data_IF_045361945812
#
_entry.id   IF_045361945812
#
_cell.length_a   1.000
_cell.length_b   1.000
_cell.length_c   1.000
_cell.angle_alpha   90.00
_cell.angle_beta   90.00
_cell.angle_gamma   90.00
#
_symmetry.space_group_name_H-M   'P 1'
#
loop_
_entity.id
_entity.type
_entity.pdbx_description
1 polymer ?
#
# COMPACT_ATOMS: atom_id res chain seq x y z
N UNK A 1 46.12 2.66 47.17
CA UNK A 1 45.39 3.25 45.97
C UNK A 1 45.62 1.89 44.82
N UNK A 2 44.66 1.92 44.41
CA UNK A 2 44.62 1.78 43.02
C UNK A 2 43.20 1.52 42.35
N UNK A 3 42.58 2.22 41.28
CA UNK A 3 41.41 2.06 40.96
C UNK A 3 41.21 1.05 39.99
N UNK A 4 40.38 0.47 39.34
CA UNK A 4 39.70 -0.09 38.52
C UNK A 4 38.21 -0.40 38.61
N UNK A 5 37.96 0.03 37.42
CA UNK A 5 36.48 0.47 36.68
C UNK A 5 36.00 -0.78 35.60
N UNK A 6 35.48 -1.21 35.89
CA UNK A 6 34.67 -2.16 34.14
C UNK A 6 33.19 -2.88 35.12
N UNK A 7 32.07 -2.89 34.01
CA UNK A 7 32.04 -2.33 32.93
C UNK A 7 30.58 -3.09 32.67
N UNK A 8 28.93 -2.38 32.91
CA UNK A 8 27.67 -2.35 32.36
C UNK A 8 27.50 -3.17 31.17
N UNK A 9 27.84 -4.43 31.14
CA UNK A 9 26.93 -4.77 29.48
C UNK A 9 25.43 -5.45 29.48
N UNK A 10 24.18 -4.03 29.36
CA UNK A 10 23.01 -4.48 29.23
C UNK A 10 23.07 -5.70 28.15
N UNK A 11 21.79 -6.24 28.34
CA UNK A 11 21.88 -7.42 27.34
C UNK A 11 20.19 -7.18 27.43
N UNK A 12 19.92 -5.97 26.44
CA UNK A 12 18.17 -6.16 26.14
C UNK A 12 18.62 -6.98 25.17
N UNK A 13 17.86 -7.92 25.26
CA UNK A 13 17.36 -9.54 24.12
C UNK A 13 16.06 -8.48 23.97
N UNK A 14 15.99 -8.18 22.79
CA UNK A 14 14.32 -7.15 22.24
C UNK A 14 14.16 -8.75 21.21
N UNK A 15 13.04 -8.86 21.53
CA UNK A 15 12.01 -9.83 20.65
C UNK A 15 11.54 -8.97 19.64
N UNK A 16 12.15 -9.67 18.49
CA UNK A 16 10.95 -8.91 17.50
C UNK A 16 9.71 -10.07 17.05
N UNK A 17 8.69 -9.33 17.07
CA UNK A 17 7.33 -10.14 17.23
C UNK A 17 7.31 -9.92 15.41
N UNK A 18 7.57 -10.87 14.62
CA UNK A 18 6.98 -10.95 13.02
C UNK A 18 5.56 -10.90 13.22
N UNK A 19 4.61 -9.82 12.85
CA UNK A 19 3.77 -9.36 12.62
C UNK A 19 2.50 -10.74 11.72
N UNK A 20 1.69 -11.50 12.08
CA UNK A 20 1.03 -12.20 11.31
C UNK A 20 0.28 -12.06 9.99
N UNK A 21 0.67 -12.10 8.92
CA UNK A 21 0.11 -12.21 7.59
C UNK A 21 -1.27 -12.82 7.55
N UNK A 22 -2.27 -12.04 7.76
CA UNK A 22 -3.42 -12.04 7.71
C UNK A 22 -3.70 -13.24 6.41
N UNK A 23 -4.45 -14.19 6.40
CA UNK A 23 -5.07 -15.01 5.37
C UNK A 23 -6.07 -13.87 4.17
N UNK A 24 -5.30 -13.95 2.99
CA UNK A 24 -5.94 -13.46 2.20
C UNK A 24 -6.91 -14.77 1.24
N UNK A 25 -8.58 -14.37 2.15
CA UNK A 25 -9.31 -15.09 1.58
C UNK A 25 -9.94 -13.93 0.28
N UNK A 26 -9.84 -14.89 -0.71
CA UNK A 26 -10.22 -13.91 -2.04
C UNK A 26 -11.90 -14.22 -2.28
N UNK A 27 -12.45 -13.05 -1.69
CA UNK A 27 -13.96 -12.80 -1.92
C UNK A 27 -14.24 -11.39 -1.76
N UNK A 28 -13.51 -10.21 -2.84
CA UNK A 28 -14.11 -9.42 -3.80
C UNK A 28 -13.77 -9.91 -4.94
N UNK A 29 -14.66 -10.03 -6.13
CA UNK A 29 -14.05 -9.71 -7.32
C UNK A 29 -13.67 -8.98 -8.04
N UNK A 30 -12.49 -9.41 -8.01
CA UNK A 30 -12.17 -8.20 -9.34
C UNK A 30 -11.74 -6.48 -9.62
N UNK A 31 -11.05 -6.41 -8.54
CA UNK A 31 -10.39 -4.74 -8.42
C UNK A 31 -9.04 -4.53 -9.58
N UNK A 32 -9.55 -3.94 -10.29
CA UNK A 32 -8.81 -3.75 -11.59
C UNK A 32 -8.27 -2.43 -11.30
N UNK A 33 -7.18 -2.07 -11.83
CA UNK A 33 -6.10 -1.22 -11.32
C UNK A 33 -5.72 -0.88 -12.66
N UNK A 34 -5.49 0.26 -13.53
CA UNK A 34 -5.35 0.30 -14.72
C UNK A 34 -4.35 1.50 -14.93
N UNK A 35 -3.14 1.34 -14.84
CA UNK A 35 -1.80 2.43 -15.16
C UNK A 35 -2.27 2.89 -16.78
N UNK A 36 -2.07 4.25 -16.68
CA UNK A 36 -2.37 4.89 -18.10
C UNK A 36 -0.96 5.85 -18.60
N UNK A 37 -0.24 5.52 -19.93
CA UNK A 37 0.54 6.38 -20.44
C UNK A 37 0.56 7.77 -19.89
N UNK A 38 -0.18 8.51 -19.27
CA UNK A 38 -0.15 9.60 -18.27
C UNK A 38 0.00 9.64 -17.09
N UNK A 39 0.67 8.57 -16.48
CA UNK A 39 0.93 8.30 -14.65
C UNK A 39 -0.59 8.67 -14.10
N UNK A 40 -1.32 8.51 -14.67
CA UNK A 40 -2.60 8.53 -13.91
C UNK A 40 -3.17 6.39 -13.72
N UNK A 41 -3.89 6.40 -12.35
CA UNK A 41 -4.61 5.35 -12.23
C UNK A 41 -5.66 5.31 -12.11
N UNK A 42 -6.69 4.31 -12.42
CA UNK A 42 -8.08 4.29 -12.42
C UNK A 42 -8.55 3.04 -11.31
N UNK A 43 -9.11 3.25 -10.55
CA UNK A 43 -9.47 2.10 -9.43
C UNK A 43 -10.68 2.19 -9.77
N UNK A 44 -11.33 0.99 -9.63
CA UNK A 44 -13.10 0.11 -10.33
C UNK A 44 -13.09 -0.57 -8.91
N UNK A 45 -13.72 -0.08 -8.16
CA UNK A 45 -14.85 -0.96 -6.97
C UNK A 45 -16.56 -1.33 -7.78
N UNK A 46 -16.72 -2.70 -7.16
CA UNK A 46 -17.67 -2.95 -7.41
C UNK A 46 -18.94 -1.99 -6.33
N UNK A 47 -20.07 -2.06 -6.68
CA UNK A 47 -21.24 -1.30 -5.79
C UNK A 47 -21.33 -2.30 -4.68
N UNK A 48 -21.47 -1.81 -3.43
CA UNK A 48 -21.58 -2.53 -2.25
C UNK A 48 -22.17 -1.52 -1.00
N UNK A 49 -23.23 -2.05 0.04
CA UNK A 49 -23.73 -1.49 0.84
C UNK A 49 -22.63 -0.98 1.97
N UNK A 50 -21.91 -0.30 1.70
CA UNK A 50 -20.66 -0.20 2.64
C UNK A 50 -19.49 1.04 2.16
N UNK A 51 -19.39 2.07 3.47
CA UNK A 51 -18.22 2.89 3.18
C UNK A 51 -17.22 1.90 3.32
N UNK A 52 -15.70 3.24 2.43
CA UNK A 52 -14.59 2.41 2.90
C UNK A 52 -13.84 4.16 2.78
N UNK A 53 -12.83 3.26 3.71
CA UNK A 53 -11.50 4.39 4.08
C UNK A 53 -10.51 3.56 2.48
N UNK A 54 -10.03 4.99 1.92
CA UNK A 54 -9.10 5.18 0.79
C UNK A 54 -8.07 5.59 1.28
N UNK A 55 -6.94 5.06 1.01
CA UNK A 55 -5.41 5.55 1.31
C UNK A 55 -4.24 5.30 0.10
N UNK A 56 -3.41 6.72 -0.02
CA UNK A 56 -2.33 5.77 -1.15
C UNK A 56 -0.92 6.24 0.06
N UNK A 57 -0.26 5.37 0.56
CA UNK A 57 1.05 5.35 0.95
C UNK A 57 2.50 5.24 0.39
N UNK A 58 3.59 5.30 0.60
CA UNK A 58 4.47 5.31 0.05
C UNK A 58 5.28 3.93 0.74
N UNK A 59 6.05 3.45 0.70
CA UNK A 59 7.07 2.28 1.13
C UNK A 59 7.24 2.15 2.55
N UNK A 60 7.46 3.36 2.65
CA UNK A 60 7.79 3.84 4.06
C UNK A 60 6.70 3.92 4.95
N UNK A 61 5.14 3.22 4.53
CA UNK A 61 3.89 3.95 4.81
C UNK A 61 3.26 5.26 5.11
N UNK A 62 4.12 6.19 4.66
CA UNK A 62 3.61 7.52 4.69
C UNK A 62 2.58 7.72 3.67
N UNK A 63 1.20 8.08 4.57
CA UNK A 63 -0.01 8.83 4.09
C UNK A 63 0.47 10.01 2.82
N UNK A 64 0.14 9.19 1.82
CA UNK A 64 -0.11 10.64 0.79
C UNK A 64 -1.67 10.65 0.26
N UNK A 65 -2.71 10.22 0.40
CA UNK A 65 -4.04 10.28 0.36
C UNK A 65 -4.46 9.80 1.21
N UNK A 66 -5.99 9.88 1.63
CA UNK A 66 -6.86 9.29 2.69
C UNK A 66 -8.18 10.36 2.14
N UNK A 67 -9.33 9.46 2.20
CA UNK A 67 -10.34 9.89 1.97
C UNK A 67 -11.32 8.89 2.36
N UNK A 68 -12.86 8.73 3.12
CA UNK A 68 -13.77 8.20 2.72
C UNK A 68 -14.81 8.49 1.79
N UNK A 69 -15.29 7.17 1.31
CA UNK A 69 -16.07 7.00 -0.02
C UNK A 69 -17.32 6.03 0.72
N UNK A 70 -18.55 6.50 -0.11
CA UNK A 70 -19.57 5.61 -0.17
C UNK A 70 -19.03 4.63 -1.59
N UNK A 71 -19.57 3.32 -1.00
CA UNK A 71 -19.34 2.38 -2.16
C UNK A 71 -20.91 1.61 -2.76
N UNK A 72 -21.84 2.45 -1.87
CA UNK A 72 -23.34 2.20 -2.28
C UNK A 72 -23.32 2.18 -3.89
N UNK A 73 -23.01 3.09 -4.74
CA UNK A 73 -22.38 2.80 -6.80
C UNK A 73 -21.93 2.55 -7.19
N UNK A 74 -20.55 1.85 -6.18
CA UNK A 74 -19.42 1.16 -6.84
C UNK A 74 -18.61 2.64 -6.44
N UNK A 75 -17.30 2.45 -7.03
CA UNK A 75 -16.35 3.88 -6.97
C UNK A 75 -15.64 3.41 -8.06
N UNK A 76 -15.45 4.37 -8.54
CA UNK A 76 -14.73 4.78 -10.04
C UNK A 76 -13.45 5.94 -9.87
N UNK A 77 -12.24 6.21 -9.78
CA UNK A 77 -11.77 6.79 -8.64
C UNK A 77 -10.55 7.12 -9.88
N UNK A 78 -10.32 8.76 -10.06
CA UNK A 78 -8.74 7.91 -10.49
C UNK A 78 -7.78 9.11 -10.17
N UNK A 79 -6.63 8.75 -10.34
CA UNK A 79 -5.52 9.46 -9.29
C UNK A 79 -4.29 10.07 -10.25
N UNK A 80 -3.87 11.29 -10.20
CA UNK A 80 -2.98 11.73 -10.53
C UNK A 80 -1.48 11.57 -9.69
N UNK A 81 -0.89 10.81 -10.25
CA UNK A 81 0.14 9.98 -9.61
C UNK A 81 1.47 10.86 -10.63
N UNK A 82 1.57 12.01 -11.29
CA UNK A 82 3.11 12.91 -11.95
C UNK A 82 3.73 13.48 -10.57
N UNK A 83 3.09 13.78 -9.65
CA UNK A 83 3.90 14.22 -8.28
C UNK A 83 4.41 13.40 -7.60
N UNK A 84 4.17 12.04 -8.11
CA UNK A 84 4.55 11.06 -7.14
C UNK A 84 6.08 10.55 -7.85
N UNK A 85 7.35 10.43 -6.56
CA UNK A 85 8.82 10.16 -7.02
C UNK A 85 8.28 8.63 -7.56
N UNK A 86 9.76 7.95 -8.25
CA UNK A 86 9.67 6.86 -8.24
C UNK A 86 9.94 6.17 -6.84
N UNK A 87 9.29 5.17 -6.81
CA UNK A 87 9.14 4.13 -5.84
C UNK A 87 7.87 3.09 -5.96
N UNK A 88 7.79 1.75 -4.84
CA UNK A 88 6.88 1.61 -4.73
C UNK A 88 6.00 1.99 -3.59
N UNK A 89 4.18 1.98 -4.12
CA UNK A 89 3.44 2.51 -3.48
C UNK A 89 2.23 1.55 -2.96
N UNK A 90 1.19 1.98 -2.12
CA UNK A 90 0.37 0.84 -1.82
C UNK A 90 -1.27 1.50 -1.52
N UNK A 91 -1.96 1.33 -2.78
CA UNK A 91 -3.95 1.45 -2.39
C UNK A 91 -4.13 0.88 -1.35
N UNK A 92 -4.94 1.16 -0.27
CA UNK A 92 -5.49 0.11 0.55
C UNK A 92 -7.24 0.92 0.20
N UNK A 93 -8.08 0.25 0.45
CA UNK A 93 -9.56 0.15 1.06
C UNK A 93 -9.68 -0.46 1.93
N UNK A 94 -10.15 0.13 3.03
CA UNK A 94 -10.42 -0.78 4.44
C UNK A 94 -11.91 -0.49 4.40
N UNK A 95 -12.95 -1.62 4.70
CA UNK A 95 -14.32 -1.03 4.68
C UNK A 95 -14.59 -2.27 6.07
N UNK A 96 -16.01 -2.36 6.25
CA UNK A 96 -16.19 -2.87 7.77
C UNK A 96 -16.09 -4.63 7.76
N UNK A 97 -15.95 -4.90 6.39
CA UNK A 97 -15.78 -6.14 6.04
C UNK A 97 -14.54 -6.63 5.82
N UNK A 98 -13.53 -6.44 5.18
CA UNK A 98 -12.79 -6.19 4.37
C UNK A 98 -11.75 -5.22 4.47
N UNK A 99 -10.28 -5.43 4.19
CA UNK A 99 -9.04 -4.33 3.54
C UNK A 99 -9.01 -5.25 2.38
N UNK A 100 -8.99 -4.37 1.18
CA UNK A 100 -7.84 -4.57 0.25
C UNK A 100 -6.75 -3.49 -0.25
N UNK A 101 -5.41 -4.18 -0.42
CA UNK A 101 -4.23 -3.44 -0.68
C UNK A 101 -4.27 -4.04 -1.83
N UNK A 102 -3.43 -2.86 -3.10
CA UNK A 102 -3.29 -2.30 -4.34
C UNK A 102 -1.53 -2.37 -4.36
N UNK A 103 -0.48 -2.60 -4.89
CA UNK A 103 0.40 -1.88 -4.82
C UNK A 103 0.58 -1.53 -6.30
N UNK A 104 1.48 -0.66 -6.53
CA UNK A 104 1.58 -0.26 -7.67
C UNK A 104 3.04 0.16 -8.01
N UNK A 105 4.16 0.69 -8.66
CA UNK A 105 5.10 0.90 -9.01
C UNK A 105 5.17 2.09 -9.93
N UNK A 106 5.66 3.33 -9.63
CA UNK A 106 5.97 4.46 -10.33
C UNK A 106 7.34 4.66 -11.15
N UNK A 107 7.42 4.60 -11.97
CA UNK A 107 9.03 4.25 -12.88
C UNK A 107 9.56 5.87 -13.27
N UNK A 108 10.73 5.85 -13.14
CA UNK A 108 11.13 7.58 -14.48
C UNK A 108 10.66 7.58 -15.36
N UNK A 109 10.70 6.26 -16.13
CA UNK A 109 10.55 6.08 -17.51
C UNK A 109 9.04 4.89 -18.16
N UNK A 110 8.23 5.58 -17.65
CA UNK A 110 6.85 4.03 -18.05
C UNK A 110 6.95 3.44 -19.08
N UNK A 111 7.68 4.13 -20.26
CA UNK A 111 7.89 3.17 -21.84
C UNK A 111 8.58 1.88 -21.80
N UNK A 112 9.01 1.55 -20.99
CA UNK A 112 10.05 -0.27 -20.99
C UNK A 112 9.27 -1.55 -20.28
N UNK A 113 7.80 -1.47 -21.32
CA UNK A 113 7.68 -3.08 -21.21
C UNK A 113 8.49 -3.95 -21.17
N UNK A 114 8.60 -4.36 -19.58
CA UNK A 114 9.95 -5.61 -19.74
C UNK A 114 9.12 -7.07 -19.96
N UNK A 115 9.82 -7.15 -21.24
CA UNK A 115 9.13 -8.17 -22.70
C UNK A 115 10.02 -9.45 -21.43
N UNK A 116 8.98 -10.31 -21.04
CA UNK A 116 9.39 -11.66 -20.25
C UNK A 116 10.03 -12.44 -21.05
N UNK A 117 11.55 -12.68 -21.52
CA UNK A 117 11.56 -13.61 -22.52
C UNK A 117 11.30 -14.96 -21.97
N UNK A 118 10.81 -15.95 -22.94
CA UNK A 118 10.55 -17.20 -23.02
C UNK A 118 11.97 -18.26 -22.63
#
# INVERSE_FOLDING_TARGET
MKKVLTLMLGLVAGTASFAHTADVNPTVSATHLVMTTDQKIKLYVQPAQDKGDLSIRDANGHVLYNTTVSLQKGLQQQFDISNLGTGMYQLTLNTNHQTLTKTFVVQANPNVSFVVQD
#
